data_IF_782325133219
#
_entry.id   IF_782325133219
#
_cell.length_a   1.000
_cell.length_b   1.000
_cell.length_c   1.000
_cell.angle_alpha   90.00
_cell.angle_beta   90.00
_cell.angle_gamma   90.00
#
_symmetry.space_group_name_H-M   'P 1'
#
loop_
_entity.id
_entity.type
_entity.pdbx_description
1 polymer ?
#
# COMPACT_ATOMS: atom_id res chain seq x y z
N UNK A 1 12.23 -11.44 -7.59
CA UNK A 1 10.10 -11.32 -8.04
C UNK A 1 9.40 -10.34 -7.18
N UNK A 2 8.58 -9.81 -7.78
CA UNK A 2 7.89 -8.94 -7.28
C UNK A 2 6.81 -9.74 -6.84
N UNK A 3 6.53 -9.48 -5.41
CA UNK A 3 5.00 -10.13 -4.55
C UNK A 3 4.11 -9.87 -5.20
N UNK A 4 3.22 -10.41 -5.07
CA UNK A 4 1.66 -10.25 -5.90
C UNK A 4 0.77 -9.84 -4.96
N UNK A 5 1.44 -10.14 -3.88
CA UNK A 5 -0.16 -10.57 -2.89
C UNK A 5 0.17 -10.00 -1.32
N UNK A 6 -0.76 -9.25 -0.34
CA UNK A 6 -0.37 -9.09 0.84
C UNK A 6 0.65 -9.51 1.64
N UNK A 7 -0.23 -11.15 1.58
CA UNK A 7 0.47 -12.21 2.23
C UNK A 7 1.39 -13.23 1.77
N UNK A 8 2.32 -12.30 0.68
CA UNK A 8 3.82 -12.85 0.20
C UNK A 8 4.36 -12.32 0.71
N UNK A 9 4.34 -10.74 1.97
CA UNK A 9 5.51 -9.69 2.13
C UNK A 9 5.45 -10.51 3.50
N UNK A 10 6.66 -9.93 4.52
CA UNK A 10 7.08 -9.99 5.25
C UNK A 10 6.53 -10.19 6.49
N UNK A 11 5.78 -9.14 6.85
CA UNK A 11 4.32 -9.21 7.97
C UNK A 11 3.43 -10.57 7.64
N UNK A 12 2.92 -10.83 6.72
CA UNK A 12 1.72 -11.87 6.41
C UNK A 12 1.70 -13.12 6.12
N UNK A 13 3.13 -13.27 5.57
CA UNK A 13 3.75 -14.39 5.15
C UNK A 13 3.23 -15.80 5.93
N UNK A 14 3.12 -15.57 7.34
CA UNK A 14 3.17 -16.70 8.32
C UNK A 14 1.85 -16.83 8.49
N UNK A 15 0.63 -15.55 8.00
CA UNK A 15 -0.65 -16.33 8.43
C UNK A 15 -1.48 -17.17 6.86
N UNK A 16 -2.04 -18.15 7.85
CA UNK A 16 -2.50 -19.54 7.13
C UNK A 16 -4.05 -18.90 6.82
N UNK A 17 -3.97 -18.51 5.46
CA UNK A 17 -5.36 -18.19 4.75
C UNK A 17 -6.15 -19.55 4.08
N UNK A 18 -5.25 -20.83 4.18
CA UNK A 18 -6.58 -21.50 3.42
C UNK A 18 -7.58 -22.15 3.53
N UNK A 19 -8.02 -22.17 5.22
CA UNK A 19 -9.57 -22.24 5.73
C UNK A 19 -10.55 -21.15 5.01
N UNK A 20 -10.01 -20.08 5.25
CA UNK A 20 -10.55 -18.21 4.67
C UNK A 20 -10.49 -18.90 3.23
N UNK A 21 -10.08 -19.16 2.52
CA UNK A 21 -9.99 -19.21 0.94
C UNK A 21 -11.00 -20.07 0.82
N UNK A 22 -11.05 -21.43 1.02
CA UNK A 22 -11.90 -22.67 1.39
C UNK A 22 -13.15 -21.75 1.46
N UNK A 23 -13.38 -21.18 2.52
CA UNK A 23 -14.40 -20.71 3.23
C UNK A 23 -15.21 -19.87 2.26
N UNK A 24 -14.08 -18.52 1.58
CA UNK A 24 -14.82 -17.86 0.49
C UNK A 24 -15.14 -18.75 -0.58
N UNK A 25 -14.50 -19.44 -1.14
CA UNK A 25 -14.91 -20.09 -2.79
C UNK A 25 -16.43 -20.94 -2.19
N UNK A 26 -17.10 -21.40 -0.74
CA UNK A 26 -17.40 -21.93 -0.36
C UNK A 26 -19.17 -21.13 0.04
N UNK A 27 -18.81 -19.59 -0.34
CA UNK A 27 -19.71 -18.59 -0.01
C UNK A 27 -19.86 -18.28 -1.53
N UNK A 28 -18.84 -18.13 -2.35
CA UNK A 28 -19.29 -17.27 -3.89
C UNK A 28 -20.04 -18.55 -4.77
N UNK A 29 -19.91 -19.81 -4.42
CA UNK A 29 -20.85 -20.95 -5.26
C UNK A 29 -22.04 -20.90 -4.35
N UNK A 30 -22.44 -20.32 -3.26
CA UNK A 30 -24.06 -20.47 -2.54
C UNK A 30 -24.18 -19.53 -2.44
N UNK A 31 -23.76 -18.25 -2.18
CA UNK A 31 -24.95 -17.38 -2.04
C UNK A 31 -24.31 -15.69 -2.62
N UNK A 32 -22.82 -15.88 -3.32
CA UNK A 32 -22.10 -14.45 -4.05
C UNK A 32 -22.93 -13.84 -4.92
N UNK A 33 -23.25 -14.63 -5.82
CA UNK A 33 -23.95 -14.21 -6.98
C UNK A 33 -25.52 -13.47 -6.73
N UNK A 34 -25.55 -13.85 -5.81
CA UNK A 34 -27.06 -12.99 -5.54
C UNK A 34 -26.94 -11.72 -5.12
N UNK A 35 -25.94 -11.58 -3.96
CA UNK A 35 -25.40 -10.59 -3.45
C UNK A 35 -24.69 -9.61 -3.72
N UNK A 36 -24.09 -9.92 -5.08
CA UNK A 36 -23.38 -9.22 -5.77
C UNK A 36 -24.60 -8.19 -6.89
N UNK A 37 -25.51 -8.46 -6.78
CA UNK A 37 -26.92 -8.06 -7.36
C UNK A 37 -26.92 -6.67 -6.10
N UNK A 38 -26.87 -6.56 -4.68
CA UNK A 38 -26.92 -5.39 -4.32
C UNK A 38 -25.97 -4.64 -4.04
N UNK A 39 -25.11 -4.82 -4.38
CA UNK A 39 -23.83 -3.78 -4.21
C UNK A 39 -24.00 -2.60 -4.70
N UNK A 40 -23.43 -1.58 -3.59
CA UNK A 40 -24.00 -0.22 -4.13
C UNK A 40 -22.23 0.64 -4.93
N UNK A 41 -21.75 0.04 -4.48
CA UNK A 41 -20.43 0.35 -5.49
C UNK A 41 -19.81 -1.02 -6.16
N UNK A 42 -19.82 -1.15 -7.83
CA UNK A 42 -19.59 -1.70 -8.49
C UNK A 42 -17.86 -1.80 -8.95
N UNK A 43 -17.61 -3.11 -8.63
CA UNK A 43 -15.89 -2.87 -8.86
C UNK A 43 -16.16 -4.35 -10.30
N UNK A 44 -15.21 -3.92 -11.31
CA UNK A 44 -14.97 -4.58 -12.52
C UNK A 44 -14.16 -5.25 -11.84
N UNK A 45 -14.02 -6.65 -12.59
CA UNK A 45 -12.80 -7.49 -12.60
C UNK A 45 -11.33 -7.03 -13.01
N UNK A 46 -10.96 -7.48 -12.47
CA UNK A 46 -8.90 -6.72 -12.86
C UNK A 46 -8.33 -7.81 -13.54
N UNK A 47 -8.16 -7.43 -14.75
CA UNK A 47 -8.09 -7.92 -16.08
C UNK A 47 -6.58 -7.75 -16.40
N UNK A 48 -6.03 -8.79 -16.87
CA UNK A 48 -4.31 -8.72 -17.72
C UNK A 48 -4.33 -9.82 -18.89
N UNK A 49 -3.44 -9.84 -19.78
CA UNK A 49 -3.57 -10.59 -20.91
C UNK A 49 -3.80 -12.33 -20.55
N UNK A 50 -2.76 -12.54 -19.28
CA UNK A 50 -3.51 -13.73 -18.54
C UNK A 50 -4.18 -14.51 -16.99
N UNK A 51 -4.59 -13.26 -16.78
CA UNK A 51 -5.44 -12.84 -15.73
C UNK A 51 -6.24 -12.68 -15.11
N UNK A 52 -7.74 -13.43 -14.75
CA UNK A 52 -8.96 -12.24 -14.64
C UNK A 52 -8.93 -12.57 -12.81
N UNK A 53 -9.42 -11.30 -12.18
CA UNK A 53 -9.75 -11.29 -11.08
C UNK A 53 -10.82 -10.80 -10.43
N UNK A 54 -11.95 -11.49 -10.21
CA UNK A 54 -13.49 -11.12 -10.29
C UNK A 54 -13.57 -10.89 -8.74
N UNK A 55 -13.89 -9.25 -8.47
CA UNK A 55 -14.30 -9.33 -6.89
C UNK A 55 -15.14 -10.03 -6.41
N UNK A 56 -14.92 -9.56 -4.99
CA UNK A 56 -15.72 -10.78 -4.06
C UNK A 56 -15.60 -10.04 -2.55
N UNK A 57 -16.88 -9.37 -2.09
CA UNK A 57 -17.31 -8.82 -1.16
C UNK A 57 -18.00 -9.51 -0.18
N UNK A 58 -17.30 -9.05 1.24
CA UNK A 58 -18.02 -10.09 2.62
C UNK A 58 -19.18 -8.69 3.42
N UNK A 59 -20.45 -8.95 3.65
CA UNK A 59 -20.67 -7.59 4.24
C UNK A 59 -21.79 -8.09 5.06
N UNK A 60 -21.83 -9.18 5.53
CA UNK A 60 -22.39 -9.85 6.82
C UNK A 60 -24.05 -10.09 6.29
N UNK A 61 -24.27 -10.20 4.90
CA UNK A 61 -25.21 -10.60 4.48
C UNK A 61 -25.84 -11.96 4.21
N UNK A 62 -25.18 -12.95 4.39
CA UNK A 62 -24.71 -14.24 4.07
C UNK A 62 -24.92 -14.91 5.52
N UNK A 63 -25.52 -15.81 6.07
CA UNK A 63 -25.03 -17.12 6.91
C UNK A 63 -24.17 -17.50 6.75
N UNK A 64 -23.59 -17.99 5.67
CA UNK A 64 -22.41 -18.93 5.22
C UNK A 64 -21.39 -17.66 5.67
N UNK A 65 -20.99 -16.23 5.70
CA UNK A 65 -20.27 -15.90 5.92
C UNK A 65 -19.73 -15.33 6.98
N UNK A 66 -20.74 -16.05 8.35
CA UNK A 66 -19.96 -16.50 9.40
C UNK A 66 -19.19 -17.79 9.69
N UNK A 67 -18.83 -18.55 8.81
CA UNK A 67 -18.16 -19.32 8.67
C UNK A 67 -16.91 -18.60 8.47
N UNK A 68 -16.59 -17.70 7.88
CA UNK A 68 -15.04 -16.53 7.13
C UNK A 68 -14.58 -15.96 8.18
N UNK A 69 -13.59 -16.45 9.09
CA UNK A 69 -12.71 -15.13 9.86
C UNK A 69 -12.60 -14.75 9.15
N UNK A 70 -12.86 -13.06 10.16
CA UNK A 70 -12.62 -11.63 9.98
C UNK A 70 -11.19 -11.67 8.97
N UNK A 71 -10.92 -10.91 7.91
CA UNK A 71 -9.51 -10.73 7.73
C UNK A 71 -9.12 -8.93 7.05
N UNK A 72 -8.32 -8.25 7.11
CA UNK A 72 -7.93 -6.95 7.05
C UNK A 72 -7.39 -6.89 5.72
N UNK A 73 -6.51 -7.47 4.98
CA UNK A 73 -6.29 -7.41 3.75
C UNK A 73 -6.95 -8.04 2.48
N UNK A 74 -6.69 -7.79 1.34
CA UNK A 74 -7.41 -8.22 0.21
C UNK A 74 -6.87 -9.85 -0.05
N UNK A 75 -8.12 -10.89 -0.03
CA UNK A 75 -7.33 -12.37 -0.22
C UNK A 75 -7.58 -12.52 -1.47
N UNK A 76 -6.54 -13.31 -2.22
CA UNK A 76 -6.31 -13.78 -3.72
C UNK A 76 -6.15 -14.78 -3.63
N UNK A 77 -7.11 -15.52 -4.65
CA UNK A 77 -6.88 -17.16 -5.12
C UNK A 77 -7.09 -16.93 -6.94
N UNK A 78 -5.65 -16.98 -7.37
CA UNK A 78 -5.34 -17.29 -8.59
C UNK A 78 -5.95 -18.41 -9.94
N UNK A 79 -6.49 -19.54 -8.90
CA UNK A 79 -6.56 -20.69 -9.42
C UNK A 79 -8.17 -20.35 -9.68
N UNK A 80 -8.87 -20.05 -8.76
CA UNK A 80 -10.31 -20.13 -9.09
C UNK A 80 -10.73 -18.40 -9.68
N UNK A 81 -9.65 -17.99 -9.73
CA UNK A 81 -9.87 -16.43 -10.27
C UNK A 81 -10.69 -15.55 -9.39
N UNK A 82 -10.29 -15.64 -8.74
CA UNK A 82 -10.63 -14.54 -7.56
C UNK A 82 -10.23 -13.41 -6.92
N UNK A 83 -10.80 -12.08 -6.11
CA UNK A 83 -9.88 -11.79 -5.05
C UNK A 83 -11.07 -10.94 -4.29
N UNK A 84 -10.64 -11.29 -2.52
CA UNK A 84 -11.86 -10.69 -1.60
C UNK A 84 -11.57 -9.70 -0.97
N UNK A 85 -12.41 -9.26 -0.27
CA UNK A 85 -12.33 -8.24 0.38
C UNK A 85 -13.98 -7.97 1.75
N UNK A 86 -13.26 -7.68 2.93
CA UNK A 86 -13.71 -8.07 4.04
C UNK A 86 -14.47 -6.52 4.78
N UNK A 87 -15.44 -6.38 4.31
CA UNK A 87 -16.63 -5.22 5.04
C UNK A 87 -17.45 -5.08 5.87
N UNK A 88 -17.28 -6.51 7.09
CA UNK A 88 -18.63 -7.02 7.58
C UNK A 88 -18.06 -5.58 9.35
N UNK A 89 -16.86 -5.18 9.15
CA UNK A 89 -16.37 -4.33 10.13
C UNK A 89 -16.90 -2.68 9.59
N UNK A 90 -16.63 -2.76 8.67
CA UNK A 90 -17.28 -1.42 8.38
C UNK A 90 -18.50 -0.68 7.73
N UNK A 91 -19.51 -1.98 7.71
CA UNK A 91 -20.89 -1.88 7.19
C UNK A 91 -21.84 -2.54 8.75
N UNK A 92 -22.85 -1.97 8.56
CA UNK A 92 -24.06 -2.85 8.98
C UNK A 92 -25.34 -3.65 8.23
N UNK A 93 -25.14 -4.97 8.11
CA UNK A 93 -26.26 -5.71 7.43
C UNK A 93 -27.50 -5.43 7.74
N UNK A 94 -28.46 -5.52 6.96
CA UNK A 94 -29.81 -5.61 6.84
C UNK A 94 -30.29 -7.09 6.13
N UNK A 95 -30.11 -8.23 7.29
CA UNK A 95 -30.65 -8.91 6.80
C UNK A 95 -32.24 -9.46 5.65
N UNK A 96 -33.19 -9.00 6.36
CA UNK A 96 -34.36 -9.23 6.01
C UNK A 96 -34.28 -8.33 4.42
N UNK A 97 -33.86 -7.20 3.93
CA UNK A 97 -34.01 -6.66 2.68
C UNK A 97 -32.77 -7.24 1.97
N UNK A 98 -31.81 -7.76 2.76
CA UNK A 98 -30.45 -7.95 2.15
C UNK A 98 -29.53 -6.30 1.33
N UNK A 99 -29.27 -5.78 2.65
CA UNK A 99 -29.12 -4.22 2.08
C UNK A 99 -28.01 -4.07 3.45
N UNK A 100 -27.10 -3.06 3.18
CA UNK A 100 -26.10 -2.82 4.08
C UNK A 100 -26.24 -1.21 4.00
N UNK A 101 -25.69 -0.54 5.28
CA UNK A 101 -25.22 0.96 6.05
C UNK A 101 -23.82 0.90 5.89
N UNK A 102 -23.38 2.01 5.61
CA UNK A 102 -21.86 2.23 5.83
C UNK A 102 -21.69 3.10 6.71
N UNK A 103 -20.89 2.39 8.11
CA UNK A 103 -21.03 2.88 9.24
C UNK A 103 -19.76 4.24 9.20
N UNK A 104 -18.61 3.78 8.36
CA UNK A 104 -17.71 4.89 8.65
C UNK A 104 -16.77 4.71 7.03
N UNK A 105 -17.82 6.16 6.47
CA UNK A 105 -17.21 6.19 4.83
C UNK A 105 -15.44 5.99 4.41
N UNK A 106 -15.07 7.25 6.06
CA UNK A 106 -13.41 6.96 5.33
C UNK A 106 -12.87 5.56 5.09
N UNK A 107 -13.16 4.38 6.44
CA UNK A 107 -12.61 3.66 6.39
C UNK A 107 -13.19 2.42 5.50
N UNK A 108 -14.33 2.85 4.74
CA UNK A 108 -14.57 1.96 3.30
C UNK A 108 -13.73 2.22 2.19
N UNK A 109 -13.74 3.98 1.92
CA UNK A 109 -13.41 4.08 1.31
C UNK A 109 -12.01 4.38 1.29
N UNK A 110 -10.99 3.41 2.42
CA UNK A 110 -9.43 3.61 2.22
C UNK A 110 -9.93 2.47 2.21
N UNK A 111 -10.43 1.55 2.77
CA UNK A 111 -10.33 0.13 1.93
C UNK A 111 -11.13 -0.92 0.78
N UNK A 112 -11.64 0.09 0.23
CA UNK A 112 -12.17 -0.03 -1.57
C UNK A 112 -10.81 0.55 -1.75
N UNK A 113 -9.97 1.29 -1.79
CA UNK A 113 -8.94 1.89 -2.39
C UNK A 113 -7.91 1.05 -2.52
N UNK A 114 -7.46 0.43 -1.56
CA UNK A 114 -6.53 -0.09 -1.30
C UNK A 114 -6.83 -1.78 -1.92
N UNK A 115 -8.27 -2.23 -1.92
CA UNK A 115 -8.82 -3.16 -2.92
C UNK A 115 -8.56 -3.26 -4.22
N UNK A 116 -8.60 -2.10 -4.61
CA UNK A 116 -8.78 -1.86 -6.29
C UNK A 116 -6.93 -1.54 -6.71
N UNK A 117 -6.49 -1.18 -5.72
CA UNK A 117 -4.71 -0.85 -5.73
C UNK A 117 -4.47 -2.08 -6.17
N UNK A 118 -4.48 -3.26 -4.64
CA UNK A 118 -4.39 -4.15 -4.87
C UNK A 118 -4.31 -5.24 -5.87
N UNK A 119 -5.83 -5.53 -6.19
CA UNK A 119 -5.88 -6.28 -7.78
C UNK A 119 -5.52 -5.34 -8.90
N UNK A 120 -5.20 -4.57 -9.21
CA UNK A 120 -4.64 -3.66 -10.29
C UNK A 120 -2.79 -4.13 -9.86
N UNK A 121 -2.19 -4.01 -8.79
CA UNK A 121 -0.68 -5.01 -8.93
C UNK A 121 -0.88 -6.51 -8.68
N UNK A 122 -1.61 -7.29 -8.40
CA UNK A 122 -1.76 -8.44 -8.78
C UNK A 122 -1.90 -8.87 -10.25
N UNK A 123 -2.40 -8.07 -10.88
CA UNK A 123 -2.74 -8.02 -12.55
C UNK A 123 -1.82 -7.42 -13.34
N UNK A 124 -0.87 -7.00 -12.95
CA UNK A 124 0.26 -6.64 -13.57
C UNK A 124 0.69 -5.11 -14.20
N UNK A 125 -0.25 -4.18 -13.18
CA UNK A 125 -0.14 -2.83 -13.54
C UNK A 125 0.58 -2.21 -12.71
N UNK A 126 1.76 -2.50 -12.40
CA UNK A 126 2.81 -1.55 -11.10
C UNK A 126 3.37 -0.33 -11.86
N UNK A 127 3.66 -0.28 -13.42
CA UNK A 127 3.93 0.64 -14.30
C UNK A 127 2.95 1.59 -13.71
N UNK A 128 1.71 1.38 -13.99
CA UNK A 128 0.16 2.64 -13.76
C UNK A 128 0.76 3.20 -12.39
N UNK A 129 0.85 2.39 -11.22
CA UNK A 129 0.82 2.49 -9.57
C UNK A 129 1.62 3.54 -9.62
N UNK A 130 3.91 3.04 -10.48
CA UNK A 130 4.70 3.70 -10.31
C UNK A 130 4.62 5.32 -10.64
N UNK A 131 3.71 4.97 -11.83
CA UNK A 131 3.67 6.84 -12.19
C UNK A 131 3.24 7.80 -11.25
N UNK A 132 2.38 7.67 -10.17
CA UNK A 132 2.35 8.38 -9.13
C UNK A 132 3.25 9.32 -7.72
N UNK A 133 4.00 9.94 -8.61
CA UNK A 133 5.13 10.31 -8.16
C UNK A 133 4.96 10.85 -6.61
N UNK A 134 3.73 11.63 -6.33
CA UNK A 134 3.60 12.14 -5.06
C UNK A 134 3.66 10.86 -4.02
N UNK A 135 3.47 9.90 -4.26
CA UNK A 135 3.27 8.51 -3.42
C UNK A 135 5.24 8.39 -3.20
N UNK A 136 5.85 8.73 -4.27
CA UNK A 136 7.01 8.01 -3.90
C UNK A 136 7.69 9.48 -2.70
N UNK A 137 7.35 10.40 -3.06
CA UNK A 137 8.27 11.71 -2.29
C UNK A 137 7.45 11.65 -1.01
N UNK A 138 5.90 11.59 -1.03
CA UNK A 138 5.49 11.02 0.19
C UNK A 138 5.88 10.06 1.17
N UNK A 139 6.72 8.75 0.20
CA UNK A 139 7.16 7.69 1.42
C UNK A 139 8.36 8.28 1.75
N UNK A 140 9.56 8.67 0.96
CA UNK A 140 10.81 9.35 1.11
C UNK A 140 10.66 10.26 2.62
N UNK A 141 10.05 11.38 2.69
CA UNK A 141 9.92 12.17 3.62
C UNK A 141 9.56 11.33 5.29
N UNK A 142 8.44 10.57 4.84
CA UNK A 142 7.88 9.71 6.05
C UNK A 142 8.86 8.91 6.45
N UNK A 143 9.72 8.04 5.71
CA UNK A 143 10.51 7.21 6.68
C UNK A 143 12.18 8.02 6.91
N UNK A 144 12.30 9.10 6.13
CA UNK A 144 13.69 10.05 6.84
C UNK A 144 13.40 10.83 7.74
N UNK A 145 12.14 10.77 7.84
CA UNK A 145 11.74 12.52 8.85
C UNK A 145 11.33 11.47 10.19
N UNK A 146 10.88 10.39 10.48
CA UNK A 146 11.06 9.40 11.46
C UNK A 146 11.78 8.97 11.61
N UNK A 147 12.93 8.48 11.07
CA UNK A 147 14.64 8.36 11.38
C UNK A 147 15.12 9.04 12.16
N UNK A 148 14.77 10.50 11.27
CA UNK A 148 16.22 11.92 11.48
C UNK A 148 15.43 12.37 12.86
N UNK A 149 14.09 12.32 13.22
CA UNK A 149 13.77 12.69 14.18
C UNK A 149 13.82 11.27 15.69
N UNK A 150 13.93 10.31 15.49
CA UNK A 150 14.07 9.36 16.21
C UNK A 150 15.77 9.08 16.83
N UNK A 151 16.61 9.26 15.73
CA UNK A 151 17.96 8.79 16.54
C UNK A 151 18.75 10.89 16.16
N UNK A 152 17.68 11.56 16.52
CA UNK A 152 18.51 13.01 16.01
C UNK A 152 19.53 13.22 14.91
N UNK A 153 19.42 13.18 14.16
CA UNK A 153 20.44 13.02 12.79
C UNK A 153 20.10 14.89 12.00
N UNK A 154 21.15 15.05 11.79
CA UNK A 154 21.77 16.29 11.08
C UNK A 154 20.52 15.85 9.45
N UNK A 155 21.02 17.57 9.28
CA UNK A 155 20.28 17.68 7.15
C UNK A 155 20.93 16.67 6.40
N UNK A 156 21.85 16.77 6.62
CA UNK A 156 22.89 16.01 5.61
C UNK A 156 22.28 14.27 5.70
N UNK A 157 23.22 13.79 6.84
CA UNK A 157 21.67 12.42 7.45
C UNK A 157 20.53 11.97 6.52
N UNK A 158 19.68 13.60 6.96
CA UNK A 158 18.31 13.13 6.43
C UNK A 158 18.14 13.27 5.12
N UNK A 159 18.93 14.04 4.17
CA UNK A 159 18.98 13.90 2.96
C UNK A 159 19.12 12.31 1.70
N UNK A 160 20.56 11.48 2.74
CA UNK A 160 20.89 10.41 2.11
C UNK A 160 19.88 9.55 2.50
N UNK A 161 18.89 9.57 3.62
CA UNK A 161 18.20 8.76 4.18
C UNK A 161 16.87 9.10 3.16
N UNK A 162 16.77 10.11 2.72
CA UNK A 162 15.66 10.01 1.61
C UNK A 162 15.67 9.61 0.41
N UNK A 163 17.26 9.75 0.00
CA UNK A 163 17.58 8.82 -1.47
C UNK A 163 17.59 7.61 -1.27
N UNK A 164 17.75 7.15 0.23
CA UNK A 164 17.84 5.58 -0.05
C UNK A 164 16.37 5.09 0.40
N UNK A 165 15.63 5.89 1.32
CA UNK A 165 14.21 5.48 0.80
C UNK A 165 13.63 5.72 -0.71
N UNK A 166 14.14 6.51 -1.45
CA UNK A 166 13.14 6.77 -3.04
C UNK A 166 14.10 6.01 -4.03
N UNK A 167 14.88 5.15 -3.35
CA UNK A 167 15.81 3.69 -4.08
C UNK A 167 15.21 2.65 -3.94
N UNK A 168 14.86 2.39 -1.89
CA UNK A 168 14.30 1.21 -1.83
C UNK A 168 12.39 1.17 -2.56
N UNK A 169 11.80 2.17 -2.52
CA UNK A 169 10.81 2.45 -2.75
C UNK A 169 10.62 1.92 -4.47
N UNK A 170 11.22 2.34 -5.09
CA UNK A 170 11.44 2.57 -6.16
C UNK A 170 11.98 0.65 -6.75
N UNK A 171 12.73 0.37 -5.88
CA UNK A 171 12.65 -0.72 -6.45
C UNK A 171 11.58 -1.95 -5.62
N UNK A 172 10.54 -1.68 -4.92
CA UNK A 172 9.20 -2.90 -4.81
C UNK A 172 8.59 -2.91 -6.12
N UNK A 173 8.69 -1.82 -7.59
CA UNK A 173 8.16 -1.94 -8.49
C UNK A 173 8.93 -2.78 -9.29
N UNK A 174 10.32 -3.51 -9.26
CA UNK A 174 10.70 -3.99 -9.89
C UNK A 174 11.15 -5.21 -9.72
N UNK A 175 11.49 -6.43 -10.59
CA UNK A 175 11.91 -7.48 -10.61
C UNK A 175 13.20 -7.50 -9.55
N UNK A 176 14.47 -6.57 -10.74
CA UNK A 176 15.49 -6.73 -10.40
C UNK A 176 15.74 -5.10 -11.08
N UNK A 177 16.47 -4.28 -9.98
CA UNK A 177 16.28 -3.25 -10.12
C UNK A 177 17.86 -2.63 -10.84
N UNK A 178 18.48 -1.86 -12.06
CA UNK A 178 19.25 -1.88 -12.65
C UNK A 178 19.57 -0.49 -13.37
N UNK A 179 20.73 -0.16 -13.83
CA UNK A 179 21.05 1.39 -14.53
C UNK A 179 20.16 1.80 -14.87
N UNK A 180 19.36 1.07 -15.71
CA UNK A 180 18.34 2.05 -16.81
C UNK A 180 16.92 2.60 -15.71
N UNK A 181 16.69 1.72 -14.84
CA UNK A 181 15.73 2.00 -13.91
C UNK A 181 16.33 3.38 -12.85
N UNK A 182 17.86 3.07 -12.64
CA UNK A 182 18.19 4.35 -11.60
C UNK A 182 17.97 5.65 -12.60
N UNK A 183 18.50 5.51 -13.86
CA UNK A 183 18.61 6.67 -14.89
C UNK A 183 16.76 7.29 -14.68
N UNK A 184 16.32 6.49 -15.11
CA UNK A 184 14.54 6.94 -15.30
C UNK A 184 14.24 7.54 -13.96
N UNK A 185 14.41 6.79 -12.75
CA UNK A 185 14.59 7.56 -11.26
C UNK A 185 14.94 8.56 -11.22
N UNK A 186 16.01 8.99 -11.60
CA UNK A 186 17.18 10.24 -11.82
C UNK A 186 16.67 11.48 -12.31
N UNK A 187 15.82 11.19 -13.36
CA UNK A 187 15.23 11.67 -14.57
C UNK A 187 13.80 12.49 -14.30
N UNK A 188 13.13 11.36 -13.23
CA UNK A 188 11.69 11.34 -12.41
C UNK A 188 11.69 12.26 -11.44
N UNK A 189 12.65 12.26 -10.49
CA UNK A 189 12.96 13.29 -9.08
C UNK A 189 13.60 14.28 -9.12
N UNK A 190 14.66 14.86 -10.48
CA UNK A 190 15.28 16.13 -10.28
C UNK A 190 14.48 17.24 -10.28
N UNK A 191 13.31 17.34 -9.79
CA UNK A 191 12.55 18.48 -9.09
C UNK A 191 12.79 18.41 -7.72
N UNK A 192 12.82 17.59 -6.97
CA UNK A 192 13.12 16.93 -5.46
C UNK A 192 14.48 16.82 -4.68
N UNK A 193 15.51 16.24 -5.68
CA UNK A 193 16.73 15.72 -5.07
C UNK A 193 17.58 15.41 -6.94
N UNK A 194 18.74 16.05 -6.50
CA UNK A 194 20.00 16.35 -7.28
C UNK A 194 20.53 14.76 -7.75
N UNK A 195 20.42 14.45 -8.74
CA UNK A 195 20.84 13.08 -9.34
C UNK A 195 22.42 12.56 -8.77
N UNK A 196 23.45 13.36 -8.54
CA UNK A 196 24.29 13.16 -8.40
C UNK A 196 24.47 12.56 -6.79
N UNK A 197 23.44 12.58 -5.73
CA UNK A 197 23.44 12.30 -4.61
C UNK A 197 22.47 11.15 -4.81
N UNK A 198 21.67 10.86 -5.58
CA UNK A 198 20.80 9.30 -5.88
C UNK A 198 22.14 8.63 -6.47
N UNK A 199 23.10 8.69 -7.22
CA UNK A 199 24.14 8.17 -7.97
C UNK A 199 24.92 7.75 -6.66
N UNK A 200 25.59 8.58 -5.99
CA UNK A 200 26.11 8.06 -5.08
C UNK A 200 25.71 6.91 -3.96
N UNK A 201 24.48 7.72 -3.51
CA UNK A 201 24.04 6.85 -2.58
C UNK A 201 23.88 4.95 -2.55
N UNK A 202 23.32 5.45 -4.55
CA UNK A 202 23.20 3.87 -5.10
C UNK A 202 24.50 3.24 -5.31
N UNK A 203 25.57 4.18 -5.71
CA UNK A 203 27.21 3.47 -5.66
C UNK A 203 27.44 2.49 -4.36
N UNK A 204 26.94 3.32 -3.41
CA UNK A 204 26.98 3.05 -1.87
C UNK A 204 26.81 1.09 -1.51
N UNK A 205 25.52 0.89 -1.89
CA UNK A 205 24.36 0.17 -1.62
C UNK A 205 24.23 -0.86 -2.87
N UNK A 206 24.21 -0.26 -3.77
CA UNK A 206 23.90 -1.11 -4.91
C UNK A 206 22.66 -1.54 -5.11
N UNK A 207 22.26 -2.95 -5.48
CA UNK A 207 21.17 -3.78 -5.77
C UNK A 207 20.80 -4.19 -3.99
N UNK A 208 21.32 -3.95 -3.36
CA UNK A 208 21.30 -4.62 -1.73
C UNK A 208 19.80 -3.88 -0.83
N UNK A 209 18.87 -3.45 -1.54
CA UNK A 209 17.75 -2.73 -1.17
C UNK A 209 16.34 -3.31 -1.59
N UNK A 210 16.47 -4.10 -1.84
CA UNK A 210 15.46 -5.29 -1.81
C UNK A 210 14.12 -5.52 -0.41
N UNK A 211 14.65 -5.70 0.71
CA UNK A 211 14.00 -6.16 1.73
C UNK A 211 14.40 -5.07 2.78
N UNK A 212 13.22 -5.06 3.86
CA UNK A 212 13.12 -3.99 4.83
C UNK A 212 15.13 -4.23 5.43
N UNK A 213 15.21 -5.35 5.69
CA UNK A 213 16.43 -5.68 6.58
C UNK A 213 18.19 -4.87 5.78
N UNK A 214 17.61 -5.49 4.54
CA UNK A 214 18.67 -4.83 3.66
C UNK A 214 18.63 -3.43 3.47
N UNK A 215 17.47 -2.41 3.93
CA UNK A 215 17.04 -1.10 4.01
C UNK A 215 17.43 -0.30 5.38
N UNK A 216 17.03 -1.25 6.39
CA UNK A 216 17.79 -0.90 7.65
C UNK A 216 19.39 -0.87 7.54
N UNK A 217 20.16 -2.02 7.26
CA UNK A 217 21.39 -2.34 6.86
C UNK A 217 21.88 -0.59 6.05
N UNK A 218 21.77 -0.69 5.28
CA UNK A 218 22.03 0.34 4.56
C UNK A 218 22.11 1.59 4.67
N UNK A 219 21.11 2.18 5.68
CA UNK A 219 20.86 3.30 6.55
C UNK A 219 21.97 3.77 6.91
N UNK A 220 22.78 2.85 7.92
CA UNK A 220 24.11 3.07 8.59
C UNK A 220 25.21 3.49 7.69
N UNK A 221 25.63 2.35 6.47
CA UNK A 221 26.27 2.34 5.33
C UNK A 221 26.12 3.63 5.00
N UNK A 222 25.05 4.70 3.98
CA UNK A 222 25.26 5.84 3.82
C UNK A 222 25.06 6.93 4.24
N UNK A 223 25.02 7.01 5.67
CA UNK A 223 25.09 8.19 6.52
C UNK A 223 26.73 7.82 7.11
N UNK A 224 27.26 6.60 7.50
CA UNK A 224 27.91 6.47 8.47
C UNK A 224 28.16 7.02 9.91
N UNK A 225 26.69 7.23 10.35
CA UNK A 225 26.24 7.50 11.20
C UNK A 225 25.91 6.16 12.10
N UNK A 226 27.28 6.31 13.30
CA UNK A 226 27.37 5.26 14.36
C UNK A 226 25.47 5.34 15.55
N UNK A 227 24.54 6.36 15.50
CA UNK A 227 23.42 6.28 15.94
C UNK A 227 22.65 5.69 15.23
N UNK A 228 22.55 5.02 13.68
CA UNK A 228 21.76 4.45 12.97
C UNK A 228 22.59 2.61 13.04
N UNK A 229 23.67 2.29 13.84
CA UNK A 229 24.39 1.28 14.42
C UNK A 229 23.33 -0.36 14.34
N UNK A 230 22.20 0.13 15.60
CA UNK A 230 21.09 -0.54 16.13
C UNK A 230 19.76 -0.29 15.74
N UNK A 231 19.92 -0.07 13.84
CA UNK A 231 18.50 0.41 13.32
C UNK A 231 18.43 -1.52 12.62
N UNK A 232 17.41 -1.96 12.98
CA UNK A 232 16.64 -3.49 12.38
C UNK A 232 15.14 -2.74 12.38
N UNK A 233 14.71 -4.11 11.72
CA UNK A 233 12.94 -4.21 11.20
C UNK A 233 12.29 -3.78 12.31
N UNK A 234 13.17 -4.41 13.49
CA UNK A 234 11.94 -4.23 14.75
C UNK A 234 11.93 -2.74 15.43
N UNK A 235 12.74 -2.25 15.46
CA UNK A 235 12.85 -0.60 15.88
C UNK A 235 12.42 0.40 14.65
N UNK A 236 12.53 0.19 13.62
CA UNK A 236 12.11 0.47 12.46
C UNK A 236 10.13 0.32 12.96
N UNK A 237 9.95 -0.66 12.92
CA UNK A 237 8.31 -1.07 12.98
C UNK A 237 7.63 -0.36 14.18
N UNK A 238 8.38 -0.14 15.13
CA UNK A 238 8.04 0.55 16.70
C UNK A 238 7.93 2.06 16.20
N UNK A 239 8.93 2.54 15.62
CA UNK A 239 9.12 3.97 15.25
C UNK A 239 7.51 4.46 14.69
N UNK A 240 7.38 3.82 13.58
CA UNK A 240 6.05 3.77 12.54
C UNK A 240 4.80 3.34 12.93
N UNK A 241 4.60 2.39 13.66
CA UNK A 241 3.31 2.13 14.13
C UNK A 241 2.20 2.79 14.53
N UNK A 242 2.53 3.64 14.97
CA UNK A 242 1.96 4.75 15.66
C UNK A 242 1.50 6.06 14.72
N UNK A 243 2.03 5.93 13.29
CA UNK A 243 1.97 6.74 12.28
C UNK A 243 0.54 7.38 11.82
N UNK A 244 -0.28 6.15 11.58
CA UNK A 244 -2.16 6.16 11.09
C UNK A 244 -2.51 5.39 12.43
N UNK A 245 -4.15 5.79 12.22
CA UNK A 245 -4.60 5.71 13.67
C UNK A 245 -6.06 5.10 12.83
N UNK A 246 -6.91 3.85 12.24
CA UNK A 246 -7.77 3.37 11.95
C UNK A 246 -8.00 1.91 12.20
N UNK A 247 -8.86 1.43 11.33
CA UNK A 247 -8.91 -0.03 11.76
C UNK A 247 -8.07 -1.26 11.11
N UNK A 248 -7.35 -1.74 11.86
CA UNK A 248 -6.16 -2.63 11.68
C UNK A 248 -4.60 -1.64 11.83
N UNK A 249 -4.72 -0.48 12.15
CA UNK A 249 -3.63 0.47 11.72
C UNK A 249 -2.33 0.08 11.42
N UNK A 250 -1.37 -0.78 12.69
CA UNK A 250 -0.69 -1.24 13.37
C UNK A 250 -0.01 -2.12 11.75
N UNK A 251 -1.10 -3.23 11.32
CA UNK A 251 -0.81 -4.13 9.95
C UNK A 251 -0.52 -2.90 9.15
N UNK A 252 -1.64 -1.98 8.67
CA UNK A 252 -1.90 -1.00 7.40
C UNK A 252 0.16 -0.61 7.71
N UNK A 253 0.17 0.05 8.34
CA UNK A 253 1.25 0.87 8.44
C UNK A 253 2.20 -0.25 8.01
N UNK A 254 2.71 -1.12 8.67
CA UNK A 254 3.57 -2.53 8.49
C UNK A 254 3.67 -2.72 7.06
N UNK A 255 2.56 -3.24 6.24
CA UNK A 255 2.39 -3.60 4.67
C UNK A 255 2.26 -2.44 4.03
N UNK A 256 2.43 -1.03 4.79
CA UNK A 256 2.93 -0.19 3.93
C UNK A 256 4.36 0.13 3.23
N UNK A 257 5.26 -0.31 4.07
CA UNK A 257 6.68 -0.49 4.58
C UNK A 257 7.01 -1.13 2.73
N UNK A 258 5.99 -2.11 2.20
CA UNK A 258 7.00 -3.18 1.25
C UNK A 258 5.66 -3.51 -0.07
N UNK A 259 4.72 -2.87 0.15
CA UNK A 259 2.99 -3.32 -0.21
C UNK A 259 2.86 -1.90 -0.89
N UNK A 260 3.03 -1.62 -2.04
CA UNK A 260 2.75 0.32 -2.51
C UNK A 260 1.75 -0.03 -2.38
N UNK A 261 0.95 -0.47 -3.17
CA UNK A 261 -0.52 -0.46 -3.34
C UNK A 261 -1.42 0.31 -1.86
N UNK A 262 -1.09 -0.44 -0.67
CA UNK A 262 -0.72 -0.11 0.42
C UNK A 262 -0.95 1.38 1.32
N UNK A 263 0.37 1.64 0.44
CA UNK A 263 1.49 2.92 0.81
C UNK A 263 0.27 3.89 0.25
N UNK A 264 0.26 3.52 -1.06
CA UNK A 264 -0.65 4.63 -2.17
C UNK A 264 -2.00 4.94 -1.47
N UNK A 265 -2.82 3.64 -1.21
CA UNK A 265 -3.64 4.17 -0.46
C UNK A 265 -3.93 4.95 0.22
N UNK A 266 -3.16 4.88 1.23
CA UNK A 266 -2.80 5.65 2.33
C UNK A 266 -2.49 7.24 2.12
N UNK A 267 -1.78 7.71 0.56
CA UNK A 267 -1.61 8.92 0.41
C UNK A 267 -3.27 9.54 -0.51
N UNK A 268 -3.61 9.01 -0.65
CA UNK A 268 -5.16 8.92 -1.14
C UNK A 268 -6.27 9.15 -0.11
N UNK A 269 -5.95 8.76 1.00
CA UNK A 269 -7.05 8.49 2.03
C UNK A 269 -6.59 10.19 2.78
N UNK A 270 -5.42 10.48 2.93
CA UNK A 270 -4.52 11.71 3.34
C UNK A 270 -5.14 13.01 3.10
N UNK A 271 -5.20 12.86 1.17
CA UNK A 271 -5.22 13.90 0.58
C UNK A 271 -7.08 14.14 0.88
N UNK A 272 -8.15 12.94 0.93
CA UNK A 272 -9.24 12.80 0.59
C UNK A 272 -10.03 12.97 1.60
N UNK A 273 -9.69 12.01 2.69
CA UNK A 273 -10.90 11.95 3.68
C UNK A 273 -10.32 12.91 4.92
N UNK A 274 -11.23 13.76 5.16
CA UNK A 274 -10.80 14.73 6.71
C UNK A 274 -10.57 13.45 8.05
N UNK A 275 -11.26 12.47 8.06
CA UNK A 275 -11.02 11.90 9.35
C UNK A 275 -9.60 11.49 9.68
N UNK A 276 -8.72 11.32 9.03
CA UNK A 276 -7.45 10.58 8.91
C UNK A 276 -6.58 11.92 9.21
N UNK A 277 -7.32 13.45 9.20
CA UNK A 277 -6.07 14.24 8.90
C UNK A 277 -4.90 14.88 10.18
N UNK A 278 -5.60 13.47 11.33
CA UNK A 278 -4.49 13.99 12.80
C UNK A 278 -3.90 12.83 12.72
N UNK A 279 -3.22 12.09 11.67
CA UNK A 279 -2.95 11.31 11.61
C UNK A 279 -0.96 11.85 11.33
N UNK A 280 0.13 11.23 11.89
CA UNK A 280 1.40 11.52 11.57
C UNK A 280 1.34 11.86 9.64
N UNK A 281 1.17 10.75 8.92
CA UNK A 281 1.36 10.55 7.69
C UNK A 281 0.05 11.65 6.70
N UNK A 282 -0.79 11.59 7.37
CA UNK A 282 -1.90 12.67 6.75
C UNK A 282 -1.08 14.25 6.96
N UNK A 283 -0.63 14.47 7.92
CA UNK A 283 0.11 15.67 8.23
C UNK A 283 1.28 15.82 7.61
N UNK A 284 1.89 14.91 7.49
CA UNK A 284 2.97 14.96 6.28
C UNK A 284 2.47 15.33 4.72
N UNK A 285 1.75 14.46 4.85
CA UNK A 285 1.35 14.77 3.20
C UNK A 285 0.68 16.14 3.11
N UNK A 286 -0.09 16.85 4.29
CA UNK A 286 -0.82 17.97 3.92
C UNK A 286 0.66 19.09 3.81
N UNK A 287 1.69 19.29 4.75
CA UNK A 287 2.88 19.52 4.43
C UNK A 287 3.18 19.41 2.84
N UNK A 288 3.52 18.54 2.30
CA UNK A 288 4.01 17.85 0.77
C UNK A 288 3.22 18.88 -0.33
N UNK A 289 1.93 18.54 0.10
CA UNK A 289 1.18 18.95 -1.29
C UNK A 289 0.99 20.94 -0.85
N UNK A 290 1.79 21.23 -1.47
CA UNK A 290 2.52 22.47 -1.37
C UNK A 290 2.08 22.86 -3.28
N UNK A 291 1.65 24.13 -3.85
CA UNK A 291 1.78 23.98 -5.52
C UNK A 291 1.44 23.23 -5.99
N UNK A 292 -0.20 22.25 -5.51
CA UNK A 292 -0.80 21.28 -6.21
C UNK A 292 -0.27 19.99 -6.47
N UNK A 293 0.83 19.95 -5.99
CA UNK A 293 1.23 18.63 -5.85
C UNK A 293 0.30 17.38 -5.73
N UNK A 294 -0.28 17.53 -4.81
CA UNK A 294 -1.25 16.37 -3.92
C UNK A 294 -2.93 16.05 -5.36
N UNK A 295 -2.78 17.99 -5.98
CA UNK A 295 -4.22 18.10 -7.12
C UNK A 295 -4.04 17.18 -8.33
N UNK A 296 -2.49 17.05 -8.42
CA UNK A 296 -2.06 16.50 -9.46
C UNK A 296 -1.92 15.00 -9.12
N UNK A 297 -1.49 14.54 -8.09
CA UNK A 297 -1.77 13.20 -7.52
C UNK A 297 -2.89 12.94 -7.75
N UNK A 298 -3.93 13.23 -6.81
CA UNK A 298 -5.44 13.07 -7.34
C UNK A 298 -5.78 12.49 -8.34
N UNK A 299 -6.00 13.82 -9.87
CA UNK A 299 -6.07 12.98 -11.37
C UNK A 299 -5.72 12.18 -11.77
N UNK A 300 -4.03 12.10 -11.46
CA UNK A 300 -3.73 10.98 -11.96
C UNK A 300 -3.64 9.79 -11.21
N UNK A 301 -4.38 9.48 -10.23
CA UNK A 301 -4.78 8.91 -9.25
C UNK A 301 -6.29 8.10 -9.69
N UNK A 302 -7.46 9.05 -9.87
CA UNK A 302 -8.72 8.89 -10.31
C UNK A 302 -8.45 8.37 -11.82
N UNK A 303 -7.63 8.93 -13.09
CA UNK A 303 -7.49 8.24 -14.07
C UNK A 303 -6.80 6.77 -14.29
N UNK A 304 -6.12 6.55 -13.04
CA UNK A 304 -5.42 4.98 -13.01
C UNK A 304 -6.47 4.07 -12.80
N UNK A 305 -7.03 4.33 -11.65
CA UNK A 305 -8.38 3.70 -10.73
C UNK A 305 -9.86 3.79 -11.82
N UNK A 306 -9.89 4.73 -12.44
CA UNK A 306 -11.32 4.49 -13.30
C UNK A 306 -11.85 3.93 -13.99
N UNK A 307 -10.75 2.77 -14.65
CA UNK A 307 -11.58 2.20 -15.53
C UNK A 307 -12.09 0.71 -14.96
N UNK A 308 -11.62 0.47 -13.47
CA UNK A 308 -12.04 -0.32 -12.40
C UNK A 308 -13.26 -0.03 -11.40
N UNK A 309 -13.81 1.15 -12.05
CA UNK A 309 -14.94 1.36 -11.30
C UNK A 309 -16.52 1.48 -11.96
N UNK A 310 -17.16 1.10 -11.86
CA UNK A 310 -18.70 0.88 -12.80
C UNK A 310 -19.49 2.21 -12.42
N UNK A 311 -19.82 3.42 -13.52
CA UNK A 311 -20.75 4.40 -13.17
C UNK A 311 -22.27 4.28 -12.86
#
# INVERSE_FOLDING_TARGET
>A
MILKTPYEFSLLKLQNISTITSNITKYIITDYAYIKTKEQKKIKPFVNDDTVLNPVFLYGLSDVEKDIPPFAHPIFNFQDKWVAMDLRNIVTPNKENVTYVIRNEAEYDLTLQRFILSGMWATGKQSSLYSLKFAHIAFTNWLSDNLTKRFGLNLNDNIKLKVLALLYYANLFNNEFNADDLNKLIIRSKEEMLGELIEEVYSKVGNKIGTLEEFCSACYIVTDNVRLKGLDVNVLVNILSNNWMSLNSKDLVMLSLEHPPTWISLVYASLVQRNFKKNYIATLIDKLNKRGKGDEFLKSYIYTVKEYLEE
#
